data_IF_996020818282
#
_entry.id   IF_996020818282
#
_cell.length_a   1.000
_cell.length_b   1.000
_cell.length_c   1.000
_cell.angle_alpha   90.00
_cell.angle_beta   90.00
_cell.angle_gamma   90.00
#
_symmetry.space_group_name_H-M   'P 1'
#
loop_
_entity.id
_entity.type
_entity.pdbx_description
1 polymer ?
#
# COMPACT_ATOMS: atom_id res chain seq x y z
N UNK A 1 -20.40 -13.59 -17.98
CA UNK A 1 -19.84 -12.11 -18.38
C UNK A 1 -18.32 -12.37 -18.65
N UNK A 2 -18.11 -11.52 -19.65
CA UNK A 2 -16.41 -11.56 -20.97
C UNK A 2 -15.66 -10.56 -19.81
N UNK A 3 -14.69 -11.30 -19.08
CA UNK A 3 -13.55 -9.66 -18.73
C UNK A 3 -13.07 -9.07 -19.72
N UNK A 4 -13.55 -7.66 -19.43
CA UNK A 4 -12.68 -7.38 -20.27
C UNK A 4 -11.44 -6.54 -19.70
N UNK A 5 -10.40 -6.39 -19.49
CA UNK A 5 -9.25 -5.54 -19.13
C UNK A 5 -9.65 -4.33 -19.38
N UNK A 6 -9.10 -3.92 -18.24
CA UNK A 6 -9.25 -2.42 -18.00
C UNK A 6 -7.62 -1.81 -17.66
N UNK A 7 -7.01 -0.81 -18.25
CA UNK A 7 -6.41 -0.21 -17.99
C UNK A 7 -6.53 1.11 -16.82
N UNK A 8 -5.78 1.40 -15.93
CA UNK A 8 -5.83 2.58 -15.40
C UNK A 8 -5.07 3.76 -15.94
N UNK A 9 -5.31 4.97 -15.48
CA UNK A 9 -4.59 5.79 -16.40
C UNK A 9 -2.92 6.08 -15.96
N UNK A 10 -2.48 5.40 -14.38
CA UNK A 10 -1.11 5.15 -13.74
C UNK A 10 -1.26 4.13 -13.33
N UNK A 11 0.26 3.92 -13.40
CA UNK A 11 0.60 2.47 -13.14
C UNK A 11 0.32 2.57 -11.84
N UNK A 12 -0.01 1.26 -10.57
CA UNK A 12 0.28 0.83 -9.69
C UNK A 12 1.71 1.88 -8.71
N UNK A 13 1.32 2.21 -7.74
CA UNK A 13 2.72 2.28 -6.84
C UNK A 13 2.85 1.39 -6.15
N UNK A 14 4.37 0.91 -6.02
CA UNK A 14 4.89 0.02 -5.19
C UNK A 14 4.27 0.05 -3.59
N UNK A 15 4.18 -1.18 -2.83
CA UNK A 15 3.88 -1.11 -1.49
C UNK A 15 4.56 -1.40 -0.73
N UNK A 16 6.05 -1.38 -1.37
CA UNK A 16 7.40 -1.56 -0.29
C UNK A 16 7.60 -0.15 -0.13
N UNK A 17 7.96 -0.27 1.52
CA UNK A 17 8.11 0.70 2.39
C UNK A 17 7.33 2.16 2.81
N UNK A 18 5.96 1.40 1.82
CA UNK A 18 4.33 2.73 1.55
C UNK A 18 4.24 2.85 3.03
N UNK A 19 3.99 1.76 4.13
CA UNK A 19 3.62 2.34 5.20
C UNK A 19 4.23 3.05 6.59
N UNK A 20 5.55 3.91 5.52
CA UNK A 20 6.97 5.06 6.37
C UNK A 20 6.21 6.28 6.00
N UNK A 21 5.38 6.04 4.54
CA UNK A 21 5.23 7.47 4.05
C UNK A 21 3.94 8.58 5.01
N UNK A 22 4.81 9.57 5.28
CA UNK A 22 3.78 10.60 6.63
C UNK A 22 2.71 11.30 5.60
N UNK A 23 3.29 11.86 4.25
CA UNK A 23 2.33 12.91 4.03
C UNK A 23 1.05 12.04 2.95
N UNK A 24 1.02 10.88 2.77
CA UNK A 24 -0.02 9.84 1.58
C UNK A 24 0.45 8.99 0.90
N UNK A 25 -0.01 8.32 0.33
CA UNK A 25 -0.06 7.52 -0.72
C UNK A 25 -0.81 8.17 -1.85
N UNK A 26 -0.76 7.72 -2.85
CA UNK A 26 -0.60 7.85 -4.27
C UNK A 26 0.20 9.30 -4.51
N UNK A 27 0.58 9.46 -6.30
CA UNK A 27 1.24 10.33 -6.76
C UNK A 27 0.99 12.18 -6.26
N UNK A 28 -0.27 12.12 -5.89
CA UNK A 28 -1.13 13.33 -5.15
C UNK A 28 -1.17 13.59 -4.03
N UNK A 29 -0.90 12.36 -2.99
CA UNK A 29 -1.39 12.09 -1.62
C UNK A 29 -2.54 12.29 -1.06
N UNK A 30 -3.39 11.46 -1.91
CA UNK A 30 -4.79 11.69 -1.64
C UNK A 30 -5.23 10.78 -0.68
N UNK A 31 -4.60 9.83 -0.51
CA UNK A 31 -4.54 9.03 0.10
C UNK A 31 -3.96 9.36 1.93
N UNK A 32 -4.15 9.96 2.89
CA UNK A 32 -3.87 10.65 3.35
C UNK A 32 -3.48 9.93 5.27
N UNK A 33 -2.69 10.29 5.53
CA UNK A 33 -2.69 9.72 7.04
C UNK A 33 -4.06 9.35 8.00
N UNK A 34 -4.69 10.21 7.85
CA UNK A 34 -6.04 9.77 8.76
C UNK A 34 -6.96 8.86 8.06
N UNK A 35 -7.22 7.46 9.07
CA UNK A 35 -7.78 6.96 8.26
C UNK A 35 -9.69 7.13 8.79
N UNK A 36 -10.27 6.77 7.75
CA UNK A 36 -11.75 7.32 8.30
C UNK A 36 -12.60 5.70 8.08
N UNK A 37 -13.74 5.47 8.76
CA UNK A 37 -14.58 4.50 8.32
C UNK A 37 -15.28 4.54 7.03
N UNK A 38 -15.59 3.85 5.93
CA UNK A 38 -16.02 3.97 5.18
C UNK A 38 -17.78 3.89 4.87
N UNK A 39 -17.95 3.82 5.91
CA UNK A 39 -19.85 4.12 6.25
C UNK A 39 -19.91 4.94 6.85
N UNK A 40 -19.27 4.82 7.90
CA UNK A 40 -19.66 6.34 9.19
C UNK A 40 -19.24 7.28 9.38
N UNK A 41 -18.18 7.60 8.23
CA UNK A 41 -16.89 8.65 7.81
C UNK A 41 -16.61 9.02 9.66
N UNK A 42 -16.75 8.03 10.51
CA UNK A 42 -15.90 8.55 11.81
C UNK A 42 -14.26 8.63 11.60
N UNK A 43 -13.62 9.09 12.42
CA UNK A 43 -12.04 8.85 12.35
C UNK A 43 -11.99 7.71 12.85
N UNK A 44 -11.17 6.70 12.77
CA UNK A 44 -10.56 5.50 13.65
C UNK A 44 -9.51 5.49 14.16
N UNK A 45 -8.44 6.46 13.18
CA UNK A 45 -7.12 6.83 13.29
C UNK A 45 -6.33 7.98 12.88
N UNK A 46 -5.83 8.86 13.38
CA UNK A 46 -5.88 10.60 13.42
C UNK A 46 -4.62 10.60 12.33
N UNK A 47 -3.72 10.36 12.53
CA UNK A 47 -2.35 10.10 11.45
C UNK A 47 -1.82 8.90 11.34
N UNK A 48 -0.81 8.45 10.63
CA UNK A 48 0.13 7.50 10.21
C UNK A 48 -0.50 6.13 9.53
N UNK A 49 -2.08 6.53 9.12
CA UNK A 49 -2.20 5.41 8.08
C UNK A 49 -3.05 5.19 6.78
N UNK A 50 -2.16 6.11 6.19
CA UNK A 50 -1.65 5.92 4.93
C UNK A 50 -2.54 5.08 3.90
N UNK A 51 -1.79 3.83 4.59
CA UNK A 51 -1.98 2.46 3.78
C UNK A 51 -3.50 2.10 4.16
N UNK A 52 -3.96 1.86 5.30
CA UNK A 52 -5.81 2.46 5.44
C UNK A 52 -6.54 3.27 4.58
N UNK A 53 -6.04 4.25 4.38
CA UNK A 53 -6.97 5.03 3.62
C UNK A 53 -6.54 4.51 2.02
N UNK A 54 -5.31 4.40 1.79
CA UNK A 54 -4.87 4.17 -0.15
C UNK A 54 -5.88 2.68 -0.28
N UNK A 55 -6.15 1.82 0.62
CA UNK A 55 -6.83 0.43 0.41
C UNK A 55 -7.86 0.34 0.29
N UNK A 56 -8.81 1.83 0.46
CA UNK A 56 -10.34 2.03 0.55
C UNK A 56 -10.92 2.34 -1.24
N UNK A 57 -9.84 2.28 -1.83
CA UNK A 57 -10.18 2.86 -3.24
C UNK A 57 -10.31 1.47 -4.41
N UNK A 58 -9.31 0.76 -4.47
CA UNK A 58 -9.27 0.05 -5.45
C UNK A 58 -10.30 -0.84 -5.16
N UNK A 59 -11.01 -1.42 -4.62
CA UNK A 59 -11.62 -2.61 -4.20
C UNK A 59 -13.25 -2.14 -4.55
N UNK A 60 -13.55 -0.77 -4.65
CA UNK A 60 -14.68 -0.27 -5.16
C UNK A 60 -14.76 0.88 -6.17
N UNK A 61 -13.42 0.57 -6.97
CA UNK A 61 -12.74 1.36 -8.26
C UNK A 61 -13.26 0.54 -9.68
N UNK A 62 -14.03 1.13 -10.26
CA UNK A 62 -14.58 0.11 -11.86
C UNK A 62 -13.74 0.05 -12.77
N UNK A 63 -12.43 0.80 -12.71
CA UNK A 63 -11.19 1.11 -13.48
C UNK A 63 -10.40 0.41 -13.12
N UNK A 64 -10.28 -0.53 -11.80
CA UNK A 64 -9.56 -1.21 -10.72
C UNK A 64 -9.91 -2.98 -10.30
N UNK A 65 -10.42 -2.57 -9.11
CA UNK A 65 -10.65 -4.32 -9.05
C UNK A 65 -12.29 -4.23 -8.67
N UNK A 66 -13.28 -3.28 -8.83
CA UNK A 66 -14.60 -3.66 -8.61
C UNK A 66 -15.35 -3.83 -10.12
N UNK A 67 -16.50 -4.26 -10.21
CA UNK A 67 -18.08 -4.30 -10.90
C UNK A 67 -18.31 -2.61 -11.31
N UNK A 68 -18.77 -2.04 -12.01
CA UNK A 68 -19.51 -0.87 -11.57
C UNK A 68 -20.47 -1.04 -10.82
N UNK A 69 -20.60 -0.16 -9.68
CA UNK A 69 -21.86 0.19 -8.75
C UNK A 69 -21.29 -0.93 -7.20
N UNK A 70 -20.16 -1.24 -7.60
CA UNK A 70 -19.59 -2.02 -6.04
C UNK A 70 -19.41 -1.10 -4.98
N UNK A 71 -19.76 -1.38 -3.87
CA UNK A 71 -19.48 -0.46 -2.70
C UNK A 71 -18.98 -1.32 -1.43
N UNK A 72 -18.33 -0.77 -0.39
CA UNK A 72 -18.12 -1.62 0.45
C UNK A 72 -18.52 -2.83 1.19
N UNK A 73 -19.80 -1.99 1.32
CA UNK A 73 -20.90 -3.42 2.04
C UNK A 73 -21.08 -4.35 1.23
N UNK A 74 -20.68 -4.74 -0.05
CA UNK A 74 -20.58 -5.72 -0.87
C UNK A 74 -19.64 -6.56 -0.95
N UNK A 75 -18.02 -5.56 -0.76
CA UNK A 75 -17.42 -6.06 -0.23
C UNK A 75 -17.28 -6.82 1.04
N UNK A 76 -17.38 -6.35 2.23
CA UNK A 76 -17.55 -6.86 3.51
C UNK A 76 -18.64 -8.38 3.12
N UNK A 77 -19.17 -8.09 2.95
CA UNK A 77 -20.15 -9.42 3.08
C UNK A 77 -19.95 -10.35 1.94
N UNK A 78 -19.18 -10.24 1.04
CA UNK A 78 -18.65 -11.35 0.39
C UNK A 78 -17.42 -11.78 0.83
N UNK A 79 -16.06 -11.31 1.37
CA UNK A 79 -15.10 -11.66 2.30
C UNK A 79 -15.97 -12.28 3.39
N UNK A 80 -17.42 -12.24 4.26
CA UNK A 80 -17.41 -12.83 5.31
C UNK A 80 -18.31 -14.17 4.53
N UNK A 81 -18.61 -14.12 3.44
CA UNK A 81 -19.19 -15.75 3.07
C UNK A 81 -18.14 -16.27 2.48
N UNK A 82 -16.90 -15.99 1.70
CA UNK A 82 -15.71 -16.98 1.11
C UNK A 82 -14.98 -17.27 2.19
N UNK A 83 -14.26 -18.57 1.67
CA UNK A 83 -13.26 -19.24 2.21
C UNK A 83 -11.59 -18.68 2.09
N UNK A 84 -11.00 -18.39 3.32
CA UNK A 84 -9.69 -17.76 2.41
C UNK A 84 -9.00 -18.49 1.87
N UNK A 85 -8.25 -17.99 0.85
CA UNK A 85 -7.55 -18.60 -0.24
C UNK A 85 -8.51 -18.95 -0.92
N UNK A 86 -9.30 -19.08 -1.16
CA UNK A 86 -10.19 -20.53 -1.78
C UNK A 86 -9.39 -20.17 -3.33
N UNK A 87 -9.32 -19.39 -4.29
CA UNK A 87 -9.12 -19.46 -5.18
C UNK A 87 -7.58 -19.21 -6.09
N UNK A 88 -6.29 -19.37 -4.46
CA UNK A 88 -4.78 -19.64 -4.73
C UNK A 88 -4.45 -20.53 -5.06
N UNK A 89 -3.85 -20.65 -6.07
CA UNK A 89 -3.44 -22.62 -6.61
C UNK A 89 -2.25 -23.01 -6.02
N UNK A 90 -1.79 -22.27 -5.11
CA UNK A 90 -0.44 -22.44 -4.32
C UNK A 90 0.08 -21.69 -3.48
N UNK A 91 -1.41 -22.35 -2.18
CA UNK A 91 -0.58 -21.96 -0.50
C UNK A 91 0.23 -22.52 -0.10
N UNK A 92 1.01 -21.94 0.77
CA UNK A 92 2.52 -22.47 1.00
C UNK A 92 1.49 -23.42 2.35
N UNK A 93 2.13 -24.40 2.83
CA UNK A 93 1.94 -25.59 3.66
C UNK A 93 1.71 -24.68 5.37
N UNK A 94 2.32 -23.91 5.64
CA UNK A 94 2.60 -23.33 6.81
C UNK A 94 1.58 -21.99 7.04
N UNK A 95 1.21 -21.48 6.14
CA UNK A 95 -0.26 -20.72 6.05
C UNK A 95 -1.41 -21.74 5.87
N UNK A 96 -1.47 -22.43 5.49
CA UNK A 96 -2.96 -23.87 5.05
C UNK A 96 -3.14 -24.58 6.38
N UNK A 97 -1.83 -24.32 6.90
CA UNK A 97 -1.54 -25.37 8.61
C UNK A 97 -2.45 -23.81 9.38
N UNK A 98 -2.01 -22.80 9.02
CA UNK A 98 -2.47 -22.09 10.41
C UNK A 98 -3.78 -21.60 10.06
N UNK A 99 -4.44 -21.40 8.66
CA UNK A 99 -5.51 -20.71 8.44
C UNK A 99 -6.72 -22.66 8.99
N UNK A 100 -6.02 -23.29 9.49
CA UNK A 100 -6.80 -24.45 9.65
C UNK A 100 -8.37 -24.83 9.01
N UNK A 101 -8.59 -24.42 8.34
CA UNK A 101 -9.85 -24.58 7.56
C UNK A 101 -10.67 -23.60 8.03
N UNK A 102 -10.80 -22.25 8.85
CA UNK A 102 -11.13 -21.07 9.66
C UNK A 102 -11.82 -20.32 8.38
N UNK A 103 -12.71 -19.76 8.60
CA UNK A 103 -13.53 -18.70 7.94
C UNK A 103 -12.74 -17.29 7.76
N UNK A 104 -12.93 -16.19 7.25
CA UNK A 104 -12.95 -15.23 7.35
C UNK A 104 -13.30 -14.49 8.92
N UNK A 105 -14.82 -14.60 9.17
CA UNK A 105 -15.26 -14.50 10.49
C UNK A 105 -14.25 -14.93 11.36
N UNK A 106 -14.08 -16.20 11.56
CA UNK A 106 -13.32 -16.57 12.72
C UNK A 106 -11.89 -16.00 12.58
N UNK A 107 -11.01 -15.87 11.30
CA UNK A 107 -9.83 -15.07 11.52
C UNK A 107 -10.39 -13.59 11.88
N UNK A 108 -11.08 -13.11 11.68
CA UNK A 108 -11.20 -11.56 12.35
C UNK A 108 -11.70 -11.31 13.94
N UNK A 109 -12.13 -12.56 14.52
CA UNK A 109 -12.38 -12.64 15.94
C UNK A 109 -10.87 -12.35 16.62
N UNK A 110 -10.67 -13.75 15.69
CA UNK A 110 -8.78 -13.31 16.58
C UNK A 110 -8.27 -12.14 16.26
N UNK A 111 -8.41 -11.66 15.20
CA UNK A 111 -7.30 -10.40 15.56
C UNK A 111 -7.71 -8.98 15.84
N UNK A 112 -9.59 -8.96 16.02
CA UNK A 112 -10.26 -7.83 16.21
C UNK A 112 -11.12 -8.28 17.38
N UNK A 113 -10.94 -9.17 18.11
CA UNK A 113 -12.18 -9.45 19.05
C UNK A 113 -13.70 -10.07 19.10
N UNK A 114 -14.09 -9.57 17.64
CA UNK A 114 -15.12 -10.12 17.35
C UNK A 114 -15.15 -10.66 15.53
N UNK A 115 -16.13 -11.59 15.54
CA UNK A 115 -16.23 -11.71 14.12
C UNK A 115 -16.48 -11.36 12.68
N UNK A 116 -17.00 -9.44 13.39
CA UNK A 116 -17.52 -8.57 12.03
C UNK A 116 -15.88 -8.29 11.62
N UNK A 117 -16.73 -8.67 10.03
CA UNK A 117 -15.91 -8.70 8.59
C UNK A 117 -16.50 -7.06 8.02
N UNK A 118 -15.84 -5.92 8.71
CA UNK A 118 -16.34 -4.47 8.51
C UNK A 118 -15.22 -4.10 7.16
N UNK A 119 -15.18 -2.91 6.18
CA UNK A 119 -14.48 -2.19 5.58
C UNK A 119 -13.44 -1.77 5.60
N UNK A 120 -13.63 -1.22 7.29
CA UNK A 120 -12.28 -0.59 8.60
C UNK A 120 -11.56 -1.92 8.75
N UNK A 121 -11.98 -2.65 9.10
CA UNK A 121 -11.01 -3.89 9.82
C UNK A 121 -9.92 -4.84 8.34
N UNK A 122 -11.13 -4.82 7.13
CA UNK A 122 -10.75 -5.44 6.10
C UNK A 122 -9.42 -4.48 5.74
N UNK A 123 -9.51 -2.96 5.70
CA UNK A 123 -8.29 -2.15 5.01
C UNK A 123 -7.19 -2.56 6.32
N UNK A 124 -7.62 -2.10 7.50
CA UNK A 124 -6.58 -2.46 8.42
C UNK A 124 -5.50 -3.44 8.38
N UNK A 125 -6.56 -4.74 7.99
CA UNK A 125 -5.68 -6.43 7.80
C UNK A 125 -5.34 -6.46 6.72
N UNK A 126 -5.65 -5.81 5.98
CA UNK A 126 -4.03 -5.28 4.36
C UNK A 126 -3.36 -4.23 4.76
N UNK A 127 -3.51 -2.99 5.33
CA UNK A 127 -2.04 -2.45 5.38
C UNK A 127 -1.20 -2.89 6.69
N UNK A 128 -1.61 -3.69 7.45
CA UNK A 128 -0.79 -4.30 7.99
C UNK A 128 0.04 -5.40 7.83
N UNK A 129 -0.67 -6.53 6.93
CA UNK A 129 0.64 -6.86 6.13
C UNK A 129 1.69 -5.75 5.35
N UNK A 130 0.86 -5.07 4.48
CA UNK A 130 1.67 -4.16 3.84
C UNK A 130 2.68 -3.60 4.15
N UNK A 131 2.42 -3.60 5.80
CA UNK A 131 3.87 -2.37 6.69
C UNK A 131 5.37 -3.40 6.49
N UNK A 132 4.47 -4.72 6.56
CA UNK A 132 5.89 -6.29 6.64
C UNK A 132 6.99 -5.72 5.62
N UNK A 133 6.14 -4.75 4.62
CA UNK A 133 6.90 -5.12 3.39
C UNK A 133 7.65 -3.86 3.06
N UNK A 134 9.23 -3.72 3.67
CA UNK A 134 9.72 -3.14 3.56
C UNK A 134 11.16 -3.47 3.18
N UNK A 135 12.01 -2.80 2.80
CA UNK A 135 13.69 -2.79 1.73
C UNK A 135 14.54 -2.47 2.93
N UNK A 136 15.46 -2.76 3.55
CA UNK A 136 16.30 -2.45 4.49
C UNK A 136 17.46 -2.87 4.37
N UNK A 137 17.74 -3.73 3.39
CA UNK A 137 19.00 -4.68 3.36
C UNK A 137 19.65 -4.43 2.04
N UNK A 138 19.31 -3.19 1.28
CA UNK A 138 20.63 -2.63 0.12
C UNK A 138 21.74 -2.66 0.50
N UNK A 139 22.74 -2.60 -0.02
CA UNK A 139 23.74 -2.84 -0.01
C UNK A 139 24.03 -0.95 0.26
N UNK A 140 23.42 -0.20 -0.03
CA UNK A 140 23.37 1.49 0.45
C UNK A 140 23.42 0.80 2.31
N UNK A 141 21.78 0.77 2.87
CA UNK A 141 21.80 0.19 4.26
C UNK A 141 22.82 -0.39 4.75
N UNK A 142 23.05 -1.41 4.34
CA UNK A 142 24.43 -2.19 4.84
C UNK A 142 25.25 -1.53 5.20
N UNK A 143 25.60 -0.64 4.04
CA UNK A 143 26.96 0.31 4.70
C UNK A 143 26.47 1.57 5.49
N UNK A 144 25.48 2.13 5.43
CA UNK A 144 24.98 3.22 6.44
C UNK A 144 25.68 2.21 7.78
N UNK A 145 24.67 1.32 8.07
CA UNK A 145 24.88 0.34 9.31
C UNK A 145 26.20 -0.08 9.32
N UNK A 146 27.44 0.25 8.59
CA UNK A 146 29.15 -0.09 8.63
C UNK A 146 28.91 -1.75 8.35
N UNK A 147 28.08 -2.48 8.23
CA UNK A 147 28.05 -3.81 7.89
C UNK A 147 28.85 -4.31 6.99
N UNK A 148 28.82 -3.42 5.67
CA UNK A 148 29.29 -3.84 4.42
C UNK A 148 30.03 -2.83 3.84
N UNK A 149 31.31 -2.96 2.82
CA UNK A 149 31.68 -1.57 2.53
C UNK A 149 30.93 -1.93 0.89
N UNK A 150 30.52 -0.88 0.30
CA UNK A 150 30.34 -0.55 -1.04
C UNK A 150 31.51 -0.72 -2.27
N UNK A 151 30.88 -1.39 -3.57
CA UNK A 151 32.07 -1.80 -4.27
C UNK A 151 32.51 -0.75 -4.76
N UNK A 152 33.75 -0.46 -5.73
CA UNK A 152 33.90 0.86 -6.29
C UNK A 152 32.98 1.55 -7.10
N UNK A 153 32.13 0.76 -7.64
CA UNK A 153 30.95 0.68 -8.82
C UNK A 153 30.02 1.75 -8.14
N UNK A 154 29.36 1.44 -6.94
CA UNK A 154 28.28 1.69 -6.35
C UNK A 154 29.23 3.17 -5.03
N UNK A 155 30.57 2.98 -4.93
CA UNK A 155 30.99 4.01 -4.30
C UNK A 155 30.85 5.23 -5.16
N UNK A 156 30.63 5.10 -6.54
CA UNK A 156 30.93 6.05 -8.04
C UNK A 156 29.61 6.37 -7.84
N UNK A 157 28.76 5.18 -7.99
CA UNK A 157 27.08 5.96 -8.07
C UNK A 157 26.39 6.63 -6.82
N UNK A 158 27.02 6.60 -5.76
CA UNK A 158 26.55 7.17 -4.81
C UNK A 158 27.13 8.26 -4.63
N UNK A 159 28.80 8.80 -5.32
CA UNK A 159 28.89 10.05 -5.41
C UNK A 159 28.32 11.14 -6.50
N UNK A 160 27.79 10.33 -7.76
CA UNK A 160 26.99 10.97 -8.65
C UNK A 160 26.31 11.50 -8.17
N UNK A 161 25.17 10.52 -7.46
CA UNK A 161 24.18 10.93 -7.27
C UNK A 161 24.27 12.09 -6.03
N UNK A 162 24.72 12.28 -5.27
CA UNK A 162 25.41 14.03 -4.35
C UNK A 162 25.59 14.45 -5.58
N UNK A 163 26.72 14.75 -6.55
CA UNK A 163 27.61 15.30 -6.84
C UNK A 163 26.03 15.88 -7.90
N UNK A 164 25.29 15.09 -8.47
CA UNK A 164 23.98 16.05 -9.10
C UNK A 164 23.17 16.44 -9.56
N UNK A 165 22.84 16.48 -7.41
CA UNK A 165 21.73 17.11 -6.66
C UNK A 165 20.78 15.49 -6.57
N UNK A 166 20.61 14.65 -6.41
CA UNK A 166 19.55 13.64 -6.83
C UNK A 166 19.27 13.91 -5.10
N UNK A 167 20.08 13.90 -4.32
CA UNK A 167 20.37 13.71 -2.66
C UNK A 167 19.49 15.08 -2.75
N UNK A 168 18.76 15.85 -3.22
CA UNK A 168 18.14 17.35 -2.44
C UNK A 168 16.93 17.09 -2.17
N UNK A 169 16.02 15.65 -3.22
CA UNK A 169 14.99 15.65 -3.05
C UNK A 169 14.97 14.07 -2.26
N UNK A 170 15.84 13.26 -2.54
CA UNK A 170 15.89 11.86 -2.58
C UNK A 170 17.52 11.19 -1.18
N UNK A 171 16.18 11.72 0.10
CA UNK A 171 17.17 12.43 1.27
C UNK A 171 16.78 11.21 2.01
N UNK A 172 17.31 11.02 3.37
CA UNK A 172 17.15 10.00 4.23
C UNK A 172 17.04 8.75 4.18
N UNK A 173 16.80 7.65 5.57
CA UNK A 173 16.85 6.25 5.20
C UNK A 173 15.65 5.73 4.11
N UNK A 174 14.61 6.21 3.73
CA UNK A 174 13.92 6.11 2.49
C UNK A 174 13.78 7.11 0.96
N UNK A 175 15.24 7.58 1.25
CA UNK A 175 15.57 8.33 0.06
C UNK A 175 14.71 9.22 -0.68
N UNK A 176 13.52 9.52 0.23
CA UNK A 176 12.24 10.81 -0.24
C UNK A 176 12.45 12.01 0.97
N UNK A 177 11.85 13.30 0.54
CA UNK A 177 11.87 14.11 1.57
C UNK A 177 10.16 14.23 1.80
N UNK A 178 9.61 13.31 0.94
CA UNK A 178 7.96 13.35 1.30
C UNK A 178 7.11 14.37 0.89
N UNK A 179 7.95 15.30 -0.01
CA UNK A 179 7.53 16.96 -0.27
C UNK A 179 6.80 16.69 -1.69
N UNK A 180 6.29 17.59 -2.29
CA UNK A 180 5.70 17.41 -3.97
C UNK A 180 6.31 18.30 -4.55
N UNK A 181 7.94 18.23 -5.73
CA UNK A 181 7.96 18.94 -6.27
C UNK A 181 7.52 18.66 -7.45
N UNK A 182 7.53 20.07 -8.72
CA UNK A 182 7.53 20.61 -10.04
C UNK A 182 8.77 19.97 -10.68
N UNK A 183 8.98 18.54 -11.22
CA UNK A 183 9.90 18.30 -11.52
C UNK A 183 9.95 18.35 -13.32
N UNK A 184 8.93 19.76 -13.94
CA UNK A 184 8.91 19.59 -15.06
C UNK A 184 7.89 18.39 -16.22
N UNK A 185 7.53 17.79 -15.84
CA UNK A 185 6.63 16.40 -16.16
C UNK A 185 5.57 17.41 -16.54
N UNK A 186 5.18 17.90 -17.80
CA UNK A 186 4.08 17.98 -18.24
C UNK A 186 2.67 17.48 -17.98
N UNK A 187 2.11 18.23 -17.63
CA UNK A 187 0.51 17.83 -17.01
C UNK A 187 -0.42 17.83 -18.30
N UNK A 188 -1.01 16.23 -18.41
CA UNK A 188 -1.45 15.57 -19.12
C UNK A 188 -3.29 16.36 -18.89
N UNK A 189 -3.82 17.12 -19.90
CA UNK A 189 -5.14 17.81 -19.86
C UNK A 189 -6.09 17.14 -19.01
N UNK A 190 -6.05 15.89 -18.44
CA UNK A 190 -7.01 15.34 -17.66
C UNK A 190 -6.53 14.85 -16.43
N UNK A 191 -4.90 15.63 -15.86
CA UNK A 191 -4.36 15.04 -14.75
C UNK A 191 -3.38 16.61 -14.21
N UNK A 192 -4.03 16.83 -13.32
CA UNK A 192 -3.24 18.47 -13.26
C UNK A 192 -3.09 17.90 -11.90
N UNK A 193 -2.94 16.78 -11.20
CA UNK A 193 -1.98 16.54 -9.94
C UNK A 193 -3.00 17.51 -8.68
N UNK A 194 -1.37 18.34 -7.56
CA UNK A 194 -1.85 19.39 -6.97
C UNK A 194 -2.02 20.48 -7.67
N UNK A 195 -2.07 20.61 -9.00
CA UNK A 195 -2.10 22.17 -9.25
C UNK A 195 -3.44 22.60 -9.72
#
# INVERSE_FOLDING_TARGET
>A
FAYRPQVTKRRAPSYLNAGYTPNGLFWDGRATGEFRDPLTNEVLIAAGASLESQVLGPPVSDIEMAHGGRDWTQVAAKIAAVRPLMLAEDVPGSLRNWIGGRSYPELFEEAFGTAEVTPARIAMAIATHERQLFSDQTPLDRWGASIEQLTPQEMNGLSLFVNKRCIDCHTGSLLADNEFHNIGVRPQLEDRGRG
#
